data_IF_970148664838
#
_entry.id   IF_970148664838
#
_cell.length_a   1.000
_cell.length_b   1.000
_cell.length_c   1.000
_cell.angle_alpha   90.00
_cell.angle_beta   90.00
_cell.angle_gamma   90.00
#
_symmetry.space_group_name_H-M   'P 1'
#
loop_
_entity.id
_entity.type
_entity.pdbx_description
1 polymer ?
#
# COMPACT_ATOMS: atom_id res chain seq x y z
N UNK A 1 -2.50 4.03 3.69
CA UNK A 1 -2.06 2.92 4.50
C UNK A 1 -3.67 2.04 3.82
N UNK A 2 -5.05 2.25 4.71
CA UNK A 2 -6.05 1.67 4.99
C UNK A 2 -6.84 1.17 3.59
N UNK A 3 -6.35 2.46 2.49
CA UNK A 3 -7.15 1.88 0.84
C UNK A 3 -6.38 0.42 0.77
N UNK A 4 -5.41 0.71 0.78
CA UNK A 4 -3.83 -0.31 0.25
C UNK A 4 -4.22 -1.33 0.80
N UNK A 5 -4.02 -1.66 2.35
CA UNK A 5 -4.08 -2.82 2.99
C UNK A 5 -5.73 -3.89 2.64
N UNK A 6 -6.54 -3.06 2.28
CA UNK A 6 -8.05 -3.34 1.73
C UNK A 6 -7.66 -4.14 0.48
N UNK A 7 -7.10 -3.48 -0.59
CA UNK A 7 -6.87 -3.84 -1.89
C UNK A 7 -6.07 -5.59 -1.98
N UNK A 8 -5.05 -5.24 -1.27
CA UNK A 8 -3.85 -6.58 -0.96
C UNK A 8 -4.34 -7.35 -0.38
N UNK A 9 -4.48 -7.25 0.96
CA UNK A 9 -5.77 -8.69 1.56
C UNK A 9 -7.31 -9.03 0.45
N UNK A 10 -7.75 -8.21 -0.14
CA UNK A 10 -8.89 -8.54 -0.77
C UNK A 10 -7.94 -9.35 -2.05
N UNK A 11 -7.22 -9.05 -2.95
CA UNK A 11 -6.50 -9.83 -3.33
C UNK A 11 -6.11 -11.45 -3.32
N UNK A 12 -5.23 -10.80 -2.18
CA UNK A 12 -4.79 -11.96 -2.00
C UNK A 12 -5.84 -13.39 -1.35
N UNK A 13 -6.58 -13.12 -0.42
CA UNK A 13 -7.96 -13.38 0.13
C UNK A 13 -8.97 -14.47 -1.22
N UNK A 14 -8.56 -13.57 -2.10
CA UNK A 14 -9.64 -13.63 -3.48
C UNK A 14 -9.01 -15.29 -4.25
N UNK A 15 -7.38 -14.92 -4.31
CA UNK A 15 -7.16 -15.98 -4.73
C UNK A 15 -6.49 -17.35 -4.09
N UNK A 16 -6.83 -16.89 -2.60
CA UNK A 16 -6.29 -18.27 -1.51
C UNK A 16 -7.80 -19.13 -1.42
N UNK A 17 -9.22 -18.40 -1.65
CA UNK A 17 -10.36 -18.94 -1.96
C UNK A 17 -10.60 -19.61 -2.97
N UNK A 18 -10.14 -19.01 -3.93
CA UNK A 18 -10.20 -19.49 -5.02
C UNK A 18 -9.61 -20.65 -5.57
N UNK A 19 -8.79 -20.79 -4.93
CA UNK A 19 -7.06 -21.84 -5.42
C UNK A 19 -6.80 -21.75 -6.56
N UNK A 20 -6.67 -20.69 -7.28
CA UNK A 20 -6.24 -20.75 -8.51
C UNK A 20 -4.75 -21.12 -8.48
N UNK A 21 -4.09 -21.96 -9.28
CA UNK A 21 -2.45 -21.92 -9.24
C UNK A 21 -1.89 -20.42 -10.03
N UNK A 22 -1.90 -19.86 -9.60
CA UNK A 22 -1.11 -18.46 -10.48
C UNK A 22 0.54 -18.83 -9.59
N UNK A 23 1.42 -17.70 -10.67
CA UNK A 23 2.08 -17.83 -10.07
C UNK A 23 2.09 -16.71 -8.85
N UNK A 24 3.17 -16.64 -8.08
CA UNK A 24 2.69 -15.63 -6.82
C UNK A 24 3.16 -14.72 -7.16
N UNK A 25 4.59 -14.30 -8.04
CA UNK A 25 4.88 -12.55 -8.69
C UNK A 25 3.31 -11.98 -8.91
N UNK A 26 2.80 -12.85 -9.77
CA UNK A 26 1.50 -12.61 -10.63
C UNK A 26 0.28 -11.81 -10.08
N UNK A 27 -0.04 -12.69 -8.37
CA UNK A 27 -0.63 -12.49 -7.28
C UNK A 27 -0.70 -11.15 -7.08
N UNK A 28 1.20 -10.50 -6.26
CA UNK A 28 1.44 -9.51 -6.12
C UNK A 28 1.24 -8.45 -7.03
N UNK A 29 1.96 -8.80 -8.48
CA UNK A 29 1.52 -7.58 -8.84
C UNK A 29 -0.12 -7.10 -8.93
N UNK A 30 -0.83 -7.87 -8.59
CA UNK A 30 -2.12 -7.70 -9.09
C UNK A 30 -2.71 -6.92 -7.54
N UNK A 31 -1.96 -7.59 -6.39
CA UNK A 31 -2.45 -6.82 -5.38
C UNK A 31 -1.48 -5.46 -4.81
N UNK A 32 -0.63 -5.08 -5.71
CA UNK A 32 -0.21 -4.03 -5.81
C UNK A 32 -1.00 -2.88 -6.52
N UNK A 33 -1.55 -3.59 -7.49
CA UNK A 33 -2.27 -2.37 -8.27
C UNK A 33 -3.54 -2.35 -8.00
N UNK A 34 -4.51 -3.22 -7.56
CA UNK A 34 -5.57 -3.03 -6.89
C UNK A 34 -5.86 -2.35 -5.49
N UNK A 35 -4.34 -2.52 -4.65
CA UNK A 35 -4.00 -1.43 -3.41
C UNK A 35 -3.58 -0.66 -3.78
N UNK A 36 -3.24 0.28 -4.72
CA UNK A 36 -2.86 1.81 -4.94
C UNK A 36 -4.33 2.09 -5.62
N UNK A 37 -4.87 1.40 -6.52
CA UNK A 37 -6.35 2.11 -6.77
C UNK A 37 -7.33 2.20 -5.94
N UNK A 38 -7.41 1.19 -5.15
CA UNK A 38 -8.43 1.71 -3.93
C UNK A 38 -8.15 3.05 -3.10
N UNK A 39 -6.12 3.16 -2.59
CA UNK A 39 -6.32 3.59 -1.56
C UNK A 39 -6.27 5.06 -2.39
N UNK A 40 -5.69 5.22 -3.79
CA UNK A 40 -6.23 6.02 -4.37
C UNK A 40 -7.52 6.94 -4.77
N UNK A 41 -8.62 6.30 -4.80
CA UNK A 41 -9.92 6.53 -5.13
C UNK A 41 -10.52 7.01 -3.32
N UNK A 42 -9.79 5.83 -2.86
CA UNK A 42 -10.06 6.72 -1.16
C UNK A 42 -9.65 8.08 -0.65
N UNK A 43 -8.28 8.32 -0.89
CA UNK A 43 -7.66 9.10 -0.45
C UNK A 43 -8.42 10.61 -1.46
N UNK A 44 -8.52 10.20 -2.49
CA UNK A 44 -9.53 11.32 -3.58
C UNK A 44 -10.73 11.20 -2.95
N UNK A 45 -11.55 10.63 -2.13
CA UNK A 45 -13.01 10.57 -1.83
C UNK A 45 -12.97 11.90 -0.34
N UNK A 46 -12.10 11.18 0.19
CA UNK A 46 -11.71 12.05 1.68
C UNK A 46 -10.80 13.54 1.79
N UNK A 47 -10.03 13.82 0.41
CA UNK A 47 -9.75 15.07 -0.05
C UNK A 47 -10.67 16.24 -0.56
N UNK A 48 -11.71 15.33 -1.16
CA UNK A 48 -12.51 15.75 -1.86
C UNK A 48 -13.64 16.55 -0.81
N UNK A 49 -14.01 15.66 0.50
CA UNK A 49 -14.81 15.81 1.81
C UNK A 49 -13.98 16.83 2.53
N UNK A 50 -12.59 17.09 2.12
CA UNK A 50 -11.99 18.04 2.81
C UNK A 50 -12.10 19.71 1.87
N UNK A 51 -12.85 19.52 0.88
CA UNK A 51 -12.99 21.03 0.25
C UNK A 51 -11.75 21.38 -0.56
N UNK A 52 -11.37 20.14 -1.31
CA UNK A 52 -10.20 20.00 -2.65
C UNK A 52 -11.40 20.04 -3.59
N UNK A 53 -11.12 20.81 -4.12
CA UNK A 53 -11.48 20.22 -5.90
C UNK A 53 -11.00 19.39 -6.54
N UNK A 54 -11.54 18.36 -7.49
CA UNK A 54 -11.82 17.41 -8.30
C UNK A 54 -9.74 16.78 -8.31
N UNK A 55 -9.58 17.61 -9.67
CA UNK A 55 -7.92 17.85 -9.98
C UNK A 55 -7.21 18.19 -9.22
N UNK A 56 -7.13 18.66 -8.05
CA UNK A 56 -6.56 19.09 -6.80
C UNK A 56 -6.49 18.28 -5.92
N UNK A 57 -7.51 17.64 -5.44
CA UNK A 57 -7.40 16.39 -4.78
C UNK A 57 -6.86 14.80 -5.47
N UNK A 58 -6.73 14.57 -7.12
CA UNK A 58 -6.30 13.86 -7.78
C UNK A 58 -4.67 13.80 -7.56
N UNK A 59 -3.93 15.11 -8.32
CA UNK A 59 -3.06 15.88 -7.60
C UNK A 59 -2.35 15.57 -6.64
N UNK A 60 -3.08 15.58 -6.08
CA UNK A 60 -2.69 15.64 -4.51
C UNK A 60 -2.13 14.26 -4.11
N UNK A 61 -3.08 13.32 -4.06
CA UNK A 61 -3.24 11.82 -3.79
C UNK A 61 -2.27 11.09 -4.68
N UNK A 62 -2.05 11.31 -6.06
CA UNK A 62 -0.75 11.17 -6.93
C UNK A 62 0.45 11.60 -6.37
N UNK A 63 0.64 12.98 -6.10
CA UNK A 63 1.99 14.10 -5.73
C UNK A 63 2.51 13.54 -4.58
N UNK A 64 2.04 13.23 -3.42
CA UNK A 64 3.08 13.26 -1.94
C UNK A 64 2.62 11.86 -1.94
N UNK A 65 2.02 10.79 -1.96
CA UNK A 65 1.79 9.76 -1.86
C UNK A 65 2.51 8.73 -2.21
N UNK A 66 2.55 8.50 -3.94
CA UNK A 66 2.27 7.38 -4.99
C UNK A 66 3.74 6.09 -4.45
N UNK A 67 4.64 7.21 -4.32
CA UNK A 67 6.02 6.89 -4.68
C UNK A 67 6.22 6.14 -2.78
N UNK A 68 5.70 6.39 -1.72
CA UNK A 68 5.52 6.20 -0.53
C UNK A 68 4.22 4.86 -0.90
N UNK A 69 3.18 5.23 -0.89
CA UNK A 69 2.25 3.70 -1.39
C UNK A 69 2.77 2.80 -1.98
N UNK A 70 3.74 2.85 -3.42
CA UNK A 70 4.43 1.33 -3.96
C UNK A 70 5.22 1.01 -2.81
N UNK A 71 6.25 2.03 -2.37
CA UNK A 71 7.34 1.37 -1.20
C UNK A 71 6.46 0.12 -0.32
N UNK A 72 5.75 1.04 0.39
CA UNK A 72 4.74 0.47 1.51
C UNK A 72 3.86 -1.12 0.82
N UNK A 73 3.62 -0.79 -0.37
CA UNK A 73 2.79 -2.07 -1.09
C UNK A 73 4.14 -3.14 -1.44
N UNK A 74 5.23 -2.72 -1.86
CA UNK A 74 6.30 -3.88 -2.34
C UNK A 74 6.27 -4.19 -0.69
N UNK A 75 6.59 -3.72 0.31
CA UNK A 75 7.53 -3.86 1.39
C UNK A 75 6.16 -5.29 2.38
N UNK A 76 5.19 -4.38 2.12
CA UNK A 76 4.04 -5.46 2.59
C UNK A 76 3.84 -7.00 1.63
N UNK A 77 4.00 -7.18 0.08
CA UNK A 77 3.78 -8.18 -0.13
C UNK A 77 5.15 -9.10 -0.31
N UNK A 78 6.28 -8.23 -0.37
CA UNK A 78 7.40 -8.88 0.07
C UNK A 78 7.93 -9.58 1.57
N UNK A 79 7.05 -9.23 2.76
CA UNK A 79 7.45 -9.74 3.93
C UNK A 79 6.32 -10.77 3.87
N UNK A 80 4.79 -10.71 3.33
CA UNK A 80 4.38 -12.00 2.95
C UNK A 80 5.06 -13.07 2.24
N UNK A 81 5.63 -13.06 1.44
CA UNK A 81 6.12 -13.98 0.82
C UNK A 81 7.46 -14.42 1.51
N UNK A 82 8.37 -13.62 2.30
CA UNK A 82 9.19 -13.69 3.05
C UNK A 82 8.69 -14.84 4.16
N UNK A 83 8.00 -14.49 5.07
CA UNK A 83 6.63 -15.31 5.89
C UNK A 83 6.30 -16.75 5.87
N UNK A 84 5.60 -16.47 4.33
CA UNK A 84 4.76 -17.74 4.21
C UNK A 84 5.27 -18.51 3.18
N UNK A 85 6.03 -18.15 2.50
CA UNK A 85 6.65 -18.89 1.15
C UNK A 85 6.36 -18.33 0.02
N UNK A 86 4.67 -17.76 -0.28
CA UNK A 86 3.83 -17.56 -0.93
C UNK A 86 3.61 -16.22 -0.72
N UNK A 87 1.68 -16.31 -1.74
CA UNK A 87 0.80 -14.96 -1.48
C UNK A 87 0.22 -15.38 -0.27
N UNK A 88 -0.15 -15.91 0.97
CA UNK A 88 -1.21 -16.45 1.73
C UNK A 88 -1.07 -15.56 2.70
N UNK A 89 -2.72 -15.13 3.51
CA UNK A 89 -2.68 -14.72 4.64
C UNK A 89 -3.13 -15.31 5.76
N UNK A 90 -1.41 -15.34 6.69
CA UNK A 90 -2.37 -16.36 7.84
C UNK A 90 -2.57 -14.97 9.03
N UNK A 91 -3.01 -15.64 9.89
CA UNK A 91 -3.83 -14.31 11.13
C UNK A 91 -2.26 -13.82 11.81
N UNK A 92 -1.09 -14.45 11.67
CA UNK A 92 0.03 -13.87 12.40
C UNK A 92 0.91 -13.03 11.77
N UNK A 93 0.57 -13.30 10.15
CA UNK A 93 1.50 -12.50 9.72
C UNK A 93 0.83 -11.16 9.54
N UNK A 94 -0.26 -11.05 9.09
CA UNK A 94 -1.14 -9.69 9.42
C UNK A 94 -0.87 -8.49 9.96
N UNK A 95 -0.77 -8.92 10.90
CA UNK A 95 0.02 -7.39 11.87
C UNK A 95 1.27 -7.16 11.64
N UNK A 96 2.53 -8.44 11.56
CA UNK A 96 3.72 -7.86 10.78
C UNK A 96 3.87 -6.96 9.66
N UNK A 97 3.12 -7.51 8.73
CA UNK A 97 3.06 -6.98 7.29
C UNK A 97 2.38 -5.84 7.10
N UNK A 98 1.40 -5.35 7.96
CA UNK A 98 0.83 -3.90 8.20
C UNK A 98 1.78 -3.18 9.48
N UNK A 99 2.49 -3.71 10.13
CA UNK A 99 3.56 -3.00 11.07
C UNK A 99 5.24 -2.59 9.67
N UNK A 100 5.70 -3.88 9.25
CA UNK A 100 6.55 -3.03 8.15
C UNK A 100 5.94 -2.11 7.20
N UNK A 101 5.03 -2.62 6.42
CA UNK A 101 4.21 -1.16 5.03
C UNK A 101 3.93 -0.02 6.44
N UNK A 102 3.42 0.39 7.56
CA UNK A 102 3.87 1.39 8.43
C UNK A 102 5.30 2.26 8.38
N UNK A 103 6.37 1.17 9.15
CA UNK A 103 7.76 1.52 8.75
C UNK A 103 8.21 2.14 6.94
N UNK A 104 8.10 1.28 6.58
CA UNK A 104 8.74 1.45 5.50
C UNK A 104 8.64 2.99 4.85
N UNK A 105 7.76 3.68 4.78
CA UNK A 105 7.91 4.83 3.92
C UNK A 105 8.69 6.11 4.62
N UNK A 106 8.67 5.78 6.36
CA UNK A 106 9.07 6.19 7.49
C UNK A 106 10.78 6.80 6.61
N UNK A 107 12.02 5.60 6.62
CA UNK A 107 13.38 6.44 6.07
C UNK A 107 13.10 7.10 4.47
N UNK A 108 12.10 6.89 3.51
CA UNK A 108 11.63 7.36 2.77
C UNK A 108 11.54 9.48 2.82
N UNK A 109 10.19 9.09 3.74
CA UNK A 109 9.75 10.87 4.05
C UNK A 109 10.81 11.21 4.97
N UNK A 110 11.56 10.64 6.34
CA UNK A 110 12.63 11.33 6.54
C UNK A 110 14.09 11.91 5.69
N UNK A 111 13.99 11.16 4.71
CA UNK A 111 15.27 11.39 3.60
C UNK A 111 14.51 12.44 3.28
N UNK A 112 13.18 12.50 2.52
CA UNK A 112 12.98 14.16 2.02
C UNK A 112 12.84 14.68 2.86
N UNK A 113 12.58 14.68 3.77
CA UNK A 113 12.53 15.98 4.86
C UNK A 113 13.66 16.56 5.17
N UNK A 114 14.48 15.88 5.45
CA UNK A 114 16.08 16.24 5.71
C UNK A 114 16.39 17.06 4.39
N UNK A 115 16.22 16.45 3.17
CA UNK A 115 17.00 17.07 2.06
C UNK A 115 16.15 18.60 1.94
N UNK A 116 14.48 18.69 1.99
CA UNK A 116 13.62 19.81 1.71
C UNK A 116 14.42 20.70 3.38
N UNK A 117 14.81 20.48 4.28
CA UNK A 117 15.35 21.49 5.30
C UNK A 117 13.87 21.33 6.24
N UNK A 118 12.65 20.71 5.86
CA UNK A 118 11.31 21.06 6.68
C UNK A 118 11.55 20.01 8.14
N UNK A 119 12.63 20.40 8.66
CA UNK A 119 12.85 19.11 10.08
C UNK A 119 11.56 20.05 10.91
N UNK A 120 10.52 19.10 10.98
CA UNK A 120 9.50 18.81 12.35
C UNK A 120 10.28 18.35 13.30
N UNK A 121 10.27 19.57 14.56
CA UNK A 121 10.51 19.26 16.03
C UNK A 121 9.49 18.74 16.09
#
# INVERSE_FOLDING_TARGET
MLGCAIGDFGTILYFQITGIPWPVLAIMILAIINGLITSIILETIILMKQNFNFKDALKTAFGMSFISMVSMEVAMNLTDYFLTGGAMLTWWVVPIMLTVGFLTPWPYNYWRLKKFGIACH
#
